data_IF_664802995370
#
_entry.id   IF_664802995370
#
_cell.length_a   1.000
_cell.length_b   1.000
_cell.length_c   1.000
_cell.angle_alpha   90.00
_cell.angle_beta   90.00
_cell.angle_gamma   90.00
#
_symmetry.space_group_name_H-M   'P 1'
#
loop_
_entity.id
_entity.type
_entity.pdbx_description
1 polymer ?
#
# COMPACT_ATOMS: atom_id res chain seq x y z
N UNK A 1 14.09 5.57 -0.60
CA UNK A 1 14.30 5.95 -2.05
C UNK A 1 12.89 5.49 -2.64
N UNK A 2 12.33 4.02 -3.08
CA UNK A 2 10.98 3.68 -3.48
C UNK A 2 10.06 4.37 -3.00
N UNK A 3 9.99 4.59 -1.80
CA UNK A 3 8.81 5.09 -0.86
C UNK A 3 8.68 6.63 -1.52
N UNK A 4 9.37 6.84 -1.34
CA UNK A 4 9.71 8.79 -1.95
C UNK A 4 9.02 8.67 -3.00
N UNK A 5 9.92 7.73 -4.25
CA UNK A 5 9.31 7.89 -6.01
C UNK A 5 7.93 7.55 -5.61
N UNK A 6 6.96 6.52 -5.20
CA UNK A 6 5.82 6.31 -5.09
C UNK A 6 4.94 7.74 -4.83
N UNK A 7 5.69 8.70 -3.77
CA UNK A 7 5.08 9.47 -3.17
C UNK A 7 5.23 11.00 -4.53
N UNK A 8 6.43 11.23 -4.64
CA UNK A 8 6.87 12.03 -5.74
C UNK A 8 6.08 12.23 -7.09
N UNK A 9 5.77 10.66 -7.41
CA UNK A 9 5.07 10.72 -8.57
C UNK A 9 3.58 9.63 -8.91
N UNK A 10 2.80 9.84 -7.30
CA UNK A 10 1.70 9.54 -7.09
C UNK A 10 1.34 7.94 -8.03
N UNK A 11 2.41 6.76 -7.51
CA UNK A 11 2.46 5.62 -8.29
C UNK A 11 2.88 4.50 -7.57
N UNK A 12 2.12 3.76 -8.01
CA UNK A 12 2.69 2.47 -7.88
C UNK A 12 3.08 1.30 -9.06
N UNK A 13 3.56 2.13 -10.10
CA UNK A 13 3.58 0.82 -11.30
C UNK A 13 4.94 1.37 -11.07
N UNK A 14 6.24 -0.25 -10.93
CA UNK A 14 8.00 0.11 -10.94
C UNK A 14 8.44 0.62 -12.45
N UNK A 15 7.76 0.52 -13.54
CA UNK A 15 8.05 1.23 -14.67
C UNK A 15 7.99 2.84 -14.72
N UNK A 16 6.77 3.07 -13.80
CA UNK A 16 7.23 4.79 -13.73
C UNK A 16 7.70 5.70 -12.36
N UNK A 17 8.18 4.46 -11.54
CA UNK A 17 9.03 4.68 -10.32
C UNK A 17 10.56 4.81 -10.57
N UNK A 18 10.87 3.81 -11.42
CA UNK A 18 12.26 4.03 -11.83
C UNK A 18 12.27 4.89 -13.22
N UNK A 19 13.76 5.39 -13.04
CA UNK A 19 14.58 6.37 -14.35
C UNK A 19 15.38 5.35 -15.24
N UNK A 20 15.75 4.38 -14.50
CA UNK A 20 17.16 3.63 -15.06
C UNK A 20 16.31 1.70 -14.93
N UNK A 21 16.52 1.24 -16.14
CA UNK A 21 16.54 -0.15 -15.51
C UNK A 21 16.86 -0.83 -14.33
N UNK A 22 18.15 -0.38 -14.19
CA UNK A 22 18.65 -0.53 -12.35
C UNK A 22 18.27 -0.22 -11.10
N UNK A 23 17.54 0.47 -11.62
CA UNK A 23 16.22 0.82 -10.40
C UNK A 23 15.15 0.27 -10.19
N UNK A 24 14.80 -0.41 -11.22
CA UNK A 24 13.05 -1.20 -11.99
C UNK A 24 13.41 -2.15 -11.55
N UNK A 25 14.88 -2.54 -11.27
CA UNK A 25 14.78 -4.18 -11.24
C UNK A 25 15.42 -3.91 -9.97
N UNK A 26 16.04 -3.24 -9.20
CA UNK A 26 16.55 -3.24 -7.60
C UNK A 26 14.61 -3.00 -7.14
N UNK A 27 14.21 -2.43 -7.40
CA UNK A 27 12.47 -1.87 -6.82
C UNK A 27 11.91 -3.20 -6.60
N UNK A 28 11.94 -3.91 -8.05
CA UNK A 28 10.94 -5.26 -7.95
C UNK A 28 12.07 -6.23 -7.09
N UNK A 29 12.79 -6.61 -7.15
CA UNK A 29 13.69 -7.33 -5.94
C UNK A 29 13.39 -7.16 -4.69
N UNK A 30 13.12 -6.13 -4.44
CA UNK A 30 12.93 -5.61 -2.85
C UNK A 30 11.70 -6.21 -2.62
N UNK A 31 10.80 -5.82 -3.46
CA UNK A 31 8.86 -6.62 -3.37
C UNK A 31 9.02 -8.11 -3.60
N UNK A 32 10.35 -8.71 -4.13
CA UNK A 32 10.10 -9.82 -4.30
C UNK A 32 10.71 -10.93 -3.32
N UNK A 33 11.30 -10.12 -2.06
CA UNK A 33 12.31 -10.66 -1.37
C UNK A 33 11.73 -10.99 -0.61
N UNK A 34 11.54 -12.69 -0.01
CA UNK A 34 11.11 -13.30 1.10
C UNK A 34 11.21 -12.83 2.39
N UNK A 35 12.31 -11.95 2.78
CA UNK A 35 12.52 -11.50 3.97
C UNK A 35 11.83 -10.15 3.62
N UNK A 36 11.33 -9.68 3.13
CA UNK A 36 10.60 -8.42 3.14
C UNK A 36 9.07 -8.89 3.02
N UNK A 37 8.44 -9.01 4.43
CA UNK A 37 6.84 -9.46 4.67
C UNK A 37 5.61 -7.53 4.29
N UNK A 38 4.58 -8.12 3.86
CA UNK A 38 3.52 -6.99 3.94
C UNK A 38 3.39 -7.12 5.12
N UNK A 39 3.82 -7.91 6.30
CA UNK A 39 3.26 -7.83 7.51
C UNK A 39 4.35 -6.33 8.37
N UNK A 40 5.70 -6.93 7.87
CA UNK A 40 6.22 -5.95 8.60
C UNK A 40 6.29 -4.69 7.77
N UNK A 41 6.47 -4.42 6.71
CA UNK A 41 6.31 -3.30 6.14
C UNK A 41 4.97 -2.14 6.79
N UNK A 42 3.71 -2.73 7.23
CA UNK A 42 2.66 -2.35 7.75
C UNK A 42 2.80 -2.47 9.28
N UNK A 43 3.58 -2.60 9.95
CA UNK A 43 4.41 -2.72 11.23
C UNK A 43 5.41 -1.31 11.31
N UNK A 44 5.72 -1.27 10.46
CA UNK A 44 6.89 -0.05 10.32
C UNK A 44 5.86 1.22 10.41
N UNK A 45 5.21 1.48 9.25
CA UNK A 45 4.41 2.07 9.22
C UNK A 45 3.53 2.69 10.30
N UNK A 46 2.92 1.26 10.87
CA UNK A 46 2.09 1.86 12.40
C UNK A 46 2.90 2.16 13.59
N UNK A 47 4.25 1.85 13.54
CA UNK A 47 4.80 2.26 14.29
C UNK A 47 5.15 3.43 14.10
N UNK A 48 5.31 4.29 13.45
CA UNK A 48 5.45 5.77 13.44
C UNK A 48 4.42 6.65 13.01
N UNK A 49 3.67 5.94 12.79
CA UNK A 49 2.11 6.36 12.93
C UNK A 49 1.95 6.72 14.61
N UNK A 50 2.08 5.70 15.57
CA UNK A 50 2.07 5.59 16.87
C UNK A 50 3.19 6.33 17.79
N UNK A 51 4.17 6.58 17.29
CA UNK A 51 5.12 7.46 17.59
C UNK A 51 4.45 9.05 17.25
N UNK A 52 4.21 9.70 16.42
CA UNK A 52 3.67 10.95 15.72
C UNK A 52 2.09 11.07 16.59
N UNK A 53 1.37 9.64 16.48
CA UNK A 53 0.22 9.98 17.30
C UNK A 53 0.51 9.89 19.12
N UNK A 54 1.66 10.05 19.94
CA UNK A 54 2.08 9.84 21.02
C UNK A 54 1.16 11.22 21.84
N UNK A 55 0.60 10.92 22.81
CA UNK A 55 0.30 12.54 23.80
C UNK A 55 -0.63 13.58 22.96
N UNK A 56 -1.36 13.02 21.79
CA UNK A 56 -1.83 13.61 21.22
C UNK A 56 -3.42 12.96 21.06
N UNK A 57 -4.71 14.08 20.89
CA UNK A 57 -6.10 13.37 20.97
C UNK A 57 -6.41 13.20 19.34
N UNK A 58 -6.52 12.08 19.08
CA UNK A 58 -6.06 11.29 17.89
C UNK A 58 -7.58 10.71 17.52
N UNK A 59 -8.26 10.70 16.20
CA UNK A 59 -9.26 10.41 15.44
C UNK A 59 -9.13 9.01 14.56
N UNK A 60 -8.98 7.91 15.23
CA UNK A 60 -9.32 6.81 13.77
C UNK A 60 -10.43 6.91 12.89
N UNK A 61 -10.25 7.30 11.88
CA UNK A 61 -11.16 6.50 10.84
C UNK A 61 -10.98 5.39 9.82
N UNK A 62 -11.81 4.66 10.68
CA UNK A 62 -11.89 2.80 9.41
C UNK A 62 -12.69 3.19 8.53
N UNK A 63 -12.78 2.54 7.15
CA UNK A 63 -13.33 2.31 6.16
C UNK A 63 -12.95 1.41 5.76
N UNK A 64 -13.80 0.32 4.28
CA UNK A 64 -13.25 -0.76 3.79
C UNK A 64 -13.39 -0.21 2.11
N UNK A 65 -11.91 -0.69 1.84
CA UNK A 65 -12.15 -0.43 0.23
C UNK A 65 -11.54 -1.34 -0.66
N UNK A 66 -12.12 -1.83 -2.04
CA UNK A 66 -11.73 -2.59 -2.63
C UNK A 66 -10.67 -2.08 -3.97
N UNK A 67 -9.61 -3.09 -3.60
CA UNK A 67 -8.78 -3.22 -5.09
C UNK A 67 -9.33 -4.04 -5.89
N UNK A 68 -9.65 -3.03 -6.81
CA UNK A 68 -10.46 -4.22 -8.23
C UNK A 68 -9.15 -4.37 -9.11
N UNK A 69 -9.05 -5.95 -9.95
CA UNK A 69 -8.04 -6.46 -10.91
C UNK A 69 -8.42 -6.89 -12.20
N UNK A 70 -9.58 -6.80 -12.15
CA UNK A 70 -10.51 -7.38 -13.51
C UNK A 70 -10.13 -7.15 -14.69
N UNK A 71 -9.92 -5.55 -14.90
CA UNK A 71 -9.25 -5.52 -16.45
C UNK A 71 -7.58 -6.35 -16.48
N UNK A 72 -7.54 -6.84 -15.49
CA UNK A 72 -5.66 -7.49 -15.65
C UNK A 72 -5.90 -8.72 -15.36
N UNK A 73 -7.36 -9.58 -15.42
CA UNK A 73 -7.54 -10.96 -14.70
C UNK A 73 -6.65 -11.89 -15.44
N UNK A 74 -6.50 -11.68 -16.71
CA UNK A 74 -5.64 -12.46 -17.59
C UNK A 74 -4.00 -12.50 -17.53
N UNK A 75 -3.38 -11.54 -16.44
CA UNK A 75 -1.94 -11.61 -15.56
C UNK A 75 -2.22 -11.72 -14.35
N UNK A 76 -2.91 -11.57 -13.43
CA UNK A 76 -3.03 -11.52 -12.12
C UNK A 76 -3.67 -12.79 -11.36
N UNK A 77 -3.10 -13.34 -10.47
CA UNK A 77 -3.46 -14.56 -10.13
C UNK A 77 -3.46 -14.91 -8.25
N UNK A 78 -4.59 -15.59 -7.70
CA UNK A 78 -4.26 -15.71 -6.09
C UNK A 78 -4.86 -14.61 -5.20
N UNK A 79 -5.79 -13.90 -6.05
CA UNK A 79 -6.96 -12.92 -5.87
C UNK A 79 -7.95 -13.55 -5.62
N UNK A 80 -8.59 -12.66 -4.70
CA UNK A 80 -10.19 -13.28 -4.40
C UNK A 80 -11.29 -12.45 -5.10
N UNK A 81 -12.81 -12.51 -4.86
CA UNK A 81 -13.33 -12.47 -5.96
C UNK A 81 -13.87 -10.93 -4.70
N UNK A 82 -14.86 -9.81 -5.14
CA UNK A 82 -15.28 -8.36 -4.90
C UNK A 82 -16.45 -8.46 -4.87
N UNK A 83 -16.61 -6.61 -4.81
CA UNK A 83 -18.34 -6.24 -4.67
C UNK A 83 -19.25 -7.09 -5.41
N UNK A 84 -19.14 -7.65 -6.79
CA UNK A 84 -20.33 -7.97 -7.66
C UNK A 84 -19.88 -9.57 -7.31
N UNK A 85 -18.98 -10.14 -6.82
CA UNK A 85 -19.31 -11.55 -6.52
C UNK A 85 -18.44 -12.70 -8.01
N UNK A 86 -18.10 -11.95 -9.03
CA UNK A 86 -17.77 -12.32 -10.25
C UNK A 86 -16.35 -11.53 -10.66
N UNK A 87 -16.20 -10.35 -9.87
CA UNK A 87 -14.54 -9.67 -10.87
C UNK A 87 -13.85 -10.09 -9.40
N UNK A 88 -11.87 -9.88 -10.00
CA UNK A 88 -10.88 -10.43 -8.94
C UNK A 88 -10.37 -9.58 -8.30
N UNK A 89 -9.99 -9.68 -7.31
CA UNK A 89 -9.67 -8.08 -6.42
C UNK A 89 -9.05 -8.43 -5.17
N UNK A 90 -9.24 -8.13 -4.06
CA UNK A 90 -8.95 -7.68 -2.96
C UNK A 90 -10.03 -6.66 -2.16
N UNK A 91 -10.36 -6.63 -0.95
CA UNK A 91 -10.31 -5.30 -0.18
C UNK A 91 -9.25 -5.45 0.79
N UNK A 92 -9.63 -4.13 1.15
CA UNK A 92 -8.66 -3.26 2.27
C UNK A 92 -9.11 -2.87 3.44
N UNK A 93 -8.77 -3.20 4.92
CA UNK A 93 -9.63 -2.60 5.65
C UNK A 93 -8.64 -1.14 6.50
N UNK A 94 -8.31 -0.35 5.80
CA UNK A 94 -7.48 0.95 6.51
C UNK A 94 -7.75 1.54 7.78
N UNK A 95 -7.09 1.94 8.72
CA UNK A 95 -7.58 3.07 9.69
C UNK A 95 -6.02 3.89 9.33
N UNK A 96 -7.14 5.05 9.06
CA UNK A 96 -6.33 6.63 8.85
C UNK A 96 -6.42 7.49 10.58
N UNK A 97 -5.52 7.55 10.70
CA UNK A 97 -4.93 8.22 12.18
C UNK A 97 -4.87 10.19 11.77
N UNK A 98 -5.93 11.00 12.21
CA UNK A 98 -5.94 12.09 12.18
C UNK A 98 -6.53 13.06 12.91
N UNK A 99 -5.03 14.01 13.65
CA UNK A 99 -5.71 15.03 14.78
C UNK A 99 -6.59 15.53 15.53
N UNK A 100 -7.57 15.36 15.88
CA UNK A 100 -8.65 15.70 16.26
C UNK A 100 -8.73 17.54 16.57
N UNK A 101 -7.76 17.92 16.74
CA UNK A 101 -8.05 19.64 17.03
C UNK A 101 -8.17 20.24 15.59
N UNK A 102 -6.63 19.77 14.31
CA UNK A 102 -6.47 20.48 13.08
C UNK A 102 -6.53 19.93 11.65
N UNK A 103 -6.76 18.68 12.09
CA UNK A 103 -6.78 17.63 10.74
C UNK A 103 -5.39 16.86 10.11
#
# INVERSE_FOLDING_TARGET
MVLERMFARVSTGMRRLADTRAEKVAFTRLFRNRHVSTQEIIRTAAARTAELAAGRHVLIIEDSSEINYEAKASRKRGLGRVGNGTDIGLFVHPALAVDAVDG
#
